data_IF_185040094060
#
_entry.id   IF_185040094060
#
_cell.length_a   1.000
_cell.length_b   1.000
_cell.length_c   1.000
_cell.angle_alpha   90.00
_cell.angle_beta   90.00
_cell.angle_gamma   90.00
#
_symmetry.space_group_name_H-M   'P 1'
#
loop_
_entity.id
_entity.type
_entity.pdbx_description
1 polymer ?
#
# COMPACT_ATOMS: atom_id res chain seq x y z
N UNK A 1 1.66 0.30 -15.71
CA UNK A 1 1.20 1.08 -15.18
C UNK A 1 1.83 1.91 -14.33
N UNK A 2 1.68 3.04 -13.71
CA UNK A 2 2.84 4.30 -13.33
C UNK A 2 2.16 4.26 -11.85
N UNK A 3 3.50 4.73 -11.23
CA UNK A 3 2.62 5.14 -9.68
C UNK A 3 2.29 6.29 -9.63
N UNK A 4 2.37 7.24 -10.28
CA UNK A 4 1.94 8.74 -10.22
C UNK A 4 0.50 9.29 -11.01
N UNK A 5 0.45 8.29 -11.71
CA UNK A 5 -1.13 8.49 -12.20
C UNK A 5 -2.12 7.63 -11.13
N UNK A 6 -3.38 8.63 -10.84
CA UNK A 6 -4.36 8.75 -10.46
C UNK A 6 -5.44 7.82 -11.00
N UNK A 7 -6.51 6.69 -10.47
CA UNK A 7 -6.91 6.24 -10.63
C UNK A 7 -8.41 5.43 -10.25
N UNK A 8 -8.89 4.83 -10.44
CA UNK A 8 -10.17 4.45 -9.69
C UNK A 8 -10.46 3.62 -9.30
N UNK A 9 -9.16 3.54 -8.26
CA UNK A 9 -9.21 2.29 -6.75
C UNK A 9 -8.64 3.23 -5.62
N UNK A 10 -8.95 2.49 -5.13
CA UNK A 10 -8.78 3.05 -3.56
C UNK A 10 -7.63 4.11 -3.18
N UNK A 11 -8.01 5.25 -2.42
CA UNK A 11 -7.48 6.54 -2.81
C UNK A 11 -6.51 7.04 -3.56
N UNK A 12 -7.42 6.67 -4.71
CA UNK A 12 -6.83 6.95 -6.31
C UNK A 12 -5.74 6.71 -6.84
N UNK A 13 -5.67 5.21 -6.56
CA UNK A 13 -4.41 4.26 -6.84
C UNK A 13 -5.00 3.64 -7.83
N UNK A 14 -4.26 2.49 -8.68
CA UNK A 14 -5.24 1.61 -9.04
C UNK A 14 -5.16 0.40 -8.38
N UNK A 15 -4.93 0.25 -7.30
CA UNK A 15 -5.01 -1.21 -6.46
C UNK A 15 -6.81 -1.10 -6.08
N UNK A 16 -7.97 -1.83 -6.37
CA UNK A 16 -9.06 -1.77 -6.23
C UNK A 16 -9.44 -2.69 -5.01
N UNK A 17 -10.74 -3.37 -4.78
CA UNK A 17 -11.24 -4.06 -3.46
C UNK A 17 -11.44 -5.15 -3.61
N UNK A 18 -11.33 -5.72 -5.27
CA UNK A 18 -11.37 -6.79 -5.91
C UNK A 18 -9.08 -7.69 -5.61
N UNK A 19 -8.43 -6.75 -6.03
CA UNK A 19 -7.36 -7.09 -6.01
C UNK A 19 -7.05 -6.99 -4.43
N UNK A 20 -6.99 -6.45 -3.61
CA UNK A 20 -6.91 -6.51 -1.97
C UNK A 20 -7.47 -7.85 -1.98
N UNK A 21 -8.90 -8.61 -1.79
CA UNK A 21 -9.67 -9.42 -1.43
C UNK A 21 -8.71 -10.93 -2.24
N UNK A 22 -8.82 -11.12 -3.65
CA UNK A 22 -8.23 -12.01 -4.14
C UNK A 22 -6.52 -12.19 -3.06
N UNK A 23 -6.20 -11.08 -3.05
CA UNK A 23 -4.43 -11.26 -2.33
C UNK A 23 -4.88 -11.91 -0.93
N UNK A 24 -6.07 -11.26 -0.03
CA UNK A 24 -6.37 -11.53 1.00
C UNK A 24 -6.70 -13.41 1.12
N UNK A 25 -7.52 -13.47 0.45
CA UNK A 25 -8.11 -14.85 0.21
C UNK A 25 -6.75 -15.87 0.09
N UNK A 26 -6.25 -15.56 -1.05
CA UNK A 26 -5.10 -16.67 -1.04
C UNK A 26 -4.04 -16.81 0.13
N UNK A 27 -3.42 -15.44 0.27
CA UNK A 27 -2.43 -15.55 1.39
C UNK A 27 -3.66 -15.98 2.64
N UNK A 28 -4.55 -15.86 3.47
CA UNK A 28 -5.20 -16.32 4.37
C UNK A 28 -5.61 -18.19 3.89
N UNK A 29 -5.72 -18.73 2.77
CA UNK A 29 -5.90 -19.41 2.62
C UNK A 29 -7.41 -19.75 2.92
N UNK A 30 -8.21 -18.62 2.37
CA UNK A 30 -9.54 -19.08 2.86
C UNK A 30 -10.88 -18.68 1.57
N UNK A 31 -11.81 -19.12 1.76
CA UNK A 31 -13.29 -19.05 1.11
C UNK A 31 -14.09 -17.70 1.47
N UNK A 32 -13.45 -16.88 2.82
CA UNK A 32 -14.33 -15.83 2.94
C UNK A 32 -14.22 -14.82 1.74
N UNK A 33 -15.13 -13.73 2.17
CA UNK A 33 -15.09 -12.51 1.29
C UNK A 33 -15.09 -11.36 1.69
N UNK A 34 -14.98 -10.01 1.48
CA UNK A 34 -14.87 -9.10 2.14
C UNK A 34 -16.72 -8.43 2.24
N UNK A 35 -17.26 -8.09 3.27
CA UNK A 35 -18.77 -7.53 3.37
C UNK A 35 -19.23 -6.32 2.25
N UNK A 36 -20.11 -6.17 2.55
CA UNK A 36 -20.76 -4.70 1.73
C UNK A 36 -20.75 -3.57 2.79
N UNK A 37 -20.26 -3.66 4.19
CA UNK A 37 -19.89 -2.77 5.34
C UNK A 37 -18.36 -2.52 5.07
N UNK A 38 -17.80 -3.12 4.34
CA UNK A 38 -15.96 -3.22 4.25
C UNK A 38 -15.65 -1.85 4.27
N UNK A 39 -14.62 -1.24 5.13
CA UNK A 39 -14.24 0.02 5.06
C UNK A 39 -12.29 0.25 5.03
N UNK A 40 -12.07 1.41 4.15
CA UNK A 40 -10.91 1.49 3.87
C UNK A 40 -10.64 3.08 4.53
N UNK A 41 -9.93 3.32 5.50
CA UNK A 41 -8.90 4.38 6.00
C UNK A 41 -7.72 4.47 5.57
N UNK A 42 -7.42 5.79 4.86
CA UNK A 42 -6.16 5.63 4.69
C UNK A 42 -5.53 6.99 6.37
N UNK A 43 -4.56 5.55 6.95
CA UNK A 43 -3.60 6.01 8.31
C UNK A 43 -2.54 6.62 7.77
N UNK A 44 -1.75 6.49 6.94
CA UNK A 44 -0.50 6.91 6.32
C UNK A 44 -0.60 8.31 6.02
N UNK A 45 -1.63 9.49 5.65
CA UNK A 45 -1.46 10.48 5.52
C UNK A 45 -0.61 11.62 6.55
N UNK A 46 0.33 11.99 5.49
CA UNK A 46 1.51 12.89 6.80
C UNK A 46 2.96 12.02 7.35
N UNK A 47 2.70 10.12 7.37
CA UNK A 47 3.52 9.42 7.75
C UNK A 47 4.25 8.00 7.16
N UNK A 48 3.32 8.43 5.96
CA UNK A 48 3.54 7.48 4.74
C UNK A 48 4.59 7.73 3.78
N UNK A 49 4.65 8.87 3.44
CA UNK A 49 5.53 9.42 2.61
C UNK A 49 5.72 8.76 0.97
N UNK A 50 6.04 7.67 0.76
CA UNK A 50 5.61 7.40 -1.35
C UNK A 50 4.66 6.12 -0.82
N UNK A 51 3.60 6.40 -0.13
CA UNK A 51 2.63 5.19 -0.26
C UNK A 51 1.36 5.36 0.82
N UNK A 52 0.49 4.92 0.05
CA UNK A 52 -0.54 5.02 1.08
C UNK A 52 -0.64 4.01 2.11
N UNK A 53 -1.15 4.07 3.65
CA UNK A 53 -0.87 2.89 4.59
C UNK A 53 -2.47 3.17 4.62
N UNK A 54 -3.30 1.95 4.17
CA UNK A 54 -4.40 1.59 4.74
C UNK A 54 -4.73 0.70 5.55
N UNK A 55 -5.96 1.47 6.33
CA UNK A 55 -6.55 0.44 7.36
C UNK A 55 -7.61 -0.55 6.99
N UNK A 56 -7.79 -1.41 6.52
CA UNK A 56 -8.85 -2.23 5.98
C UNK A 56 -9.66 -3.03 7.48
N UNK A 57 -11.12 -2.64 7.31
CA UNK A 57 -12.05 -3.46 7.67
C UNK A 57 -12.58 -4.19 6.63
N UNK A 58 -12.66 -5.63 6.49
CA UNK A 58 -12.97 -6.22 4.89
C UNK A 58 -14.64 -6.27 5.55
N UNK A 59 -15.29 -6.77 6.30
CA UNK A 59 -16.50 -7.07 7.02
C UNK A 59 -16.50 -8.51 6.63
N UNK A 60 -15.62 -8.95 7.28
CA UNK A 60 -15.48 -10.70 6.64
C UNK A 60 -16.79 -11.52 6.65
N UNK A 61 -17.29 -12.09 5.22
CA UNK A 61 -18.72 -12.76 5.20
C UNK A 61 -18.20 -14.18 4.87
N UNK A 62 -18.98 -15.26 5.46
CA UNK A 62 -18.61 -16.87 4.94
C UNK A 62 -18.02 -17.41 5.90
N UNK A 63 -17.27 -17.36 7.00
CA UNK A 63 -15.93 -17.11 7.56
C UNK A 63 -16.19 -18.67 8.05
N UNK A 64 -14.89 -19.34 6.94
CA UNK A 64 -14.10 -20.89 7.34
C UNK A 64 -13.61 -21.02 8.23
N UNK A 65 -12.73 -20.05 8.76
CA UNK A 65 -11.64 -19.93 10.04
C UNK A 65 -11.66 -18.67 10.61
N UNK A 66 -10.76 -18.52 11.78
CA UNK A 66 -10.41 -17.73 12.45
C UNK A 66 -9.75 -16.61 11.65
N UNK A 67 -10.05 -15.50 11.18
CA UNK A 67 -9.05 -14.40 10.19
C UNK A 67 -9.22 -13.11 11.15
N UNK A 68 -8.35 -12.22 10.64
CA UNK A 68 -7.83 -11.18 11.04
C UNK A 68 -8.98 -10.32 11.44
N UNK A 69 -9.47 -9.48 12.01
CA UNK A 69 -10.75 -8.22 12.53
C UNK A 69 -10.49 -7.16 11.38
N UNK A 70 -8.78 -6.56 11.38
CA UNK A 70 -8.25 -5.91 10.50
C UNK A 70 -6.47 -5.92 9.81
N UNK A 71 -6.44 -5.41 9.27
CA UNK A 71 -5.21 -5.59 8.62
C UNK A 71 -4.83 -3.84 7.50
N UNK A 72 -3.39 -4.33 7.91
CA UNK A 72 -3.09 -3.04 6.88
C UNK A 72 -2.70 -3.66 5.50
N UNK A 73 -2.92 -2.68 4.20
CA UNK A 73 -2.72 -2.64 3.43
C UNK A 73 -1.74 -1.55 2.81
N UNK A 74 -0.54 -1.69 2.51
CA UNK A 74 0.19 -0.92 1.93
C UNK A 74 0.41 -0.78 0.42
N UNK A 75 -0.27 0.47 -0.59
CA UNK A 75 -0.01 0.56 -1.32
C UNK A 75 1.19 1.54 -2.28
N UNK A 76 2.25 0.89 -2.58
CA UNK A 76 2.99 1.90 -3.32
C UNK A 76 2.30 3.08 -4.18
N UNK A 77 3.01 4.15 -4.23
CA UNK A 77 1.83 5.24 -5.03
C UNK A 77 3.17 6.61 -4.90
N UNK A 78 3.33 7.37 -6.25
CA UNK A 78 3.73 9.13 -5.70
C UNK A 78 2.47 9.82 -5.31
N UNK A 79 1.53 9.70 -5.34
CA UNK A 79 -0.07 10.01 -5.30
C UNK A 79 0.33 11.41 -3.83
N UNK A 80 0.96 10.35 -2.72
CA UNK A 80 1.24 11.16 -1.35
C UNK A 80 1.96 12.43 -1.75
N UNK A 81 3.05 12.07 -2.53
CA UNK A 81 4.04 12.74 -2.14
C UNK A 81 4.39 13.95 -3.41
N UNK A 82 2.98 13.74 -3.98
CA UNK A 82 2.41 14.81 -5.25
C UNK A 82 1.74 15.75 -4.44
N UNK A 83 1.14 15.38 -3.57
CA UNK A 83 -0.19 16.58 -3.06
C UNK A 83 0.75 17.20 -2.05
N UNK A 84 2.16 16.37 -1.16
CA UNK A 84 2.75 16.95 -0.41
C UNK A 84 3.75 18.43 -0.82
N UNK A 85 4.48 17.90 -2.16
CA UNK A 85 4.86 18.86 -2.84
C UNK A 85 4.58 19.89 -3.65
N UNK A 86 3.07 19.76 -4.54
CA UNK A 86 2.36 20.59 -4.38
C UNK A 86 1.73 21.56 -3.56
N UNK A 87 1.03 20.92 -1.99
CA UNK A 87 0.95 22.20 -1.20
C UNK A 87 2.12 23.21 -0.66
N UNK A 88 3.35 22.22 -0.12
CA UNK A 88 4.99 23.15 -0.05
C UNK A 88 5.12 24.05 -1.71
N UNK A 89 4.69 23.89 -2.56
CA UNK A 89 5.19 24.76 -3.92
C UNK A 89 4.69 25.97 -3.66
N UNK A 90 2.95 25.33 -3.47
CA UNK A 90 2.27 26.75 -3.41
C UNK A 90 2.41 27.93 -2.09
N UNK A 91 2.86 26.94 -0.87
CA UNK A 91 3.31 27.69 0.53
C UNK A 91 4.33 28.93 0.25
N UNK A 92 5.39 28.16 -0.50
CA UNK A 92 6.71 28.61 -1.07
C UNK A 92 6.64 29.70 -2.26
N UNK A 93 5.41 29.60 -3.11
CA UNK A 93 5.36 30.25 -4.19
C UNK A 93 6.34 29.79 -5.07
N UNK A 94 7.38 28.73 -5.28
CA UNK A 94 8.02 27.91 -5.89
C UNK A 94 7.59 27.23 -6.99
N UNK A 95 7.92 26.59 -7.98
CA UNK A 95 7.73 25.80 -8.61
C UNK A 95 7.33 24.64 -8.41
N UNK A 96 6.94 23.24 -8.09
CA UNK A 96 6.90 21.91 -8.78
C UNK A 96 7.35 20.89 -9.18
N UNK A 97 8.75 20.83 -9.09
CA UNK A 97 9.70 19.72 -10.16
C UNK A 97 9.39 18.50 -9.72
N UNK A 98 9.06 18.31 -8.41
CA UNK A 98 8.16 16.60 -8.43
C UNK A 98 7.21 16.63 -9.50
N UNK A 99 6.54 17.40 -9.89
CA UNK A 99 5.67 16.91 -10.65
C UNK A 99 5.76 17.00 -12.18
N UNK A 100 6.59 17.32 -12.52
CA UNK A 100 7.68 16.85 -14.17
C UNK A 100 7.61 15.48 -14.74
N UNK A 101 7.18 15.09 -15.52
CA UNK A 101 6.99 13.95 -16.12
C UNK A 101 8.29 12.68 -15.88
N UNK A 102 9.65 13.27 -15.87
CA UNK A 102 11.10 13.04 -16.24
C UNK A 102 10.98 12.56 -14.82
N UNK A 103 10.72 13.58 -13.85
CA UNK A 103 11.40 13.42 -12.53
C UNK A 103 10.21 11.89 -11.45
N UNK A 104 8.91 11.97 -12.31
CA UNK A 104 8.22 10.84 -11.45
C UNK A 104 8.73 9.93 -11.86
N UNK A 105 8.75 9.83 -13.46
CA UNK A 105 9.31 8.50 -13.83
C UNK A 105 11.02 7.66 -13.53
N UNK A 106 11.55 8.88 -13.72
CA UNK A 106 12.83 8.86 -12.92
C UNK A 106 12.66 8.15 -11.15
N UNK A 107 11.43 8.81 -10.38
CA UNK A 107 11.77 8.63 -9.19
C UNK A 107 10.66 6.94 -9.04
N UNK A 108 10.09 6.76 -10.07
CA UNK A 108 8.96 5.78 -10.09
C UNK A 108 9.99 4.21 -9.55
N UNK A 109 11.22 4.28 -10.53
CA UNK A 109 12.23 3.28 -11.05
C UNK A 109 12.82 3.16 -9.34
N UNK A 110 13.37 4.36 -8.91
CA UNK A 110 13.80 3.99 -7.17
C UNK A 110 12.79 3.59 -6.35
N UNK A 111 12.04 4.14 -6.70
CA UNK A 111 10.88 3.37 -5.61
C UNK A 111 10.46 2.12 -5.29
N UNK A 112 10.15 1.43 -6.96
CA UNK A 112 9.93 0.35 -6.92
C UNK A 112 10.89 -0.93 -6.12
N UNK A 113 11.91 -0.46 -6.43
CA UNK A 113 13.78 -0.45 -6.12
C UNK A 113 13.54 -0.72 -4.67
N UNK A 114 13.06 0.17 -3.82
CA UNK A 114 13.12 0.46 -2.86
C UNK A 114 12.34 -0.54 -2.18
N UNK A 115 10.69 -0.77 -2.53
CA UNK A 115 9.93 -0.94 -2.07
C UNK A 115 10.35 -2.80 -1.93
N UNK A 116 10.71 -3.24 -3.01
CA UNK A 116 11.42 -4.82 -2.90
C UNK A 116 12.64 -5.25 -1.74
N UNK A 117 13.34 -4.21 -1.78
CA UNK A 117 14.38 -4.11 -0.82
C UNK A 117 13.89 -4.20 0.40
N UNK A 118 12.78 -3.26 0.96
CA UNK A 118 12.41 -3.55 2.33
C UNK A 118 11.14 -5.12 2.02
N UNK A 119 10.57 -5.41 0.91
CA UNK A 119 10.10 -7.08 1.59
C UNK A 119 11.40 -7.68 1.84
N UNK A 120 12.29 -7.22 0.71
CA UNK A 120 13.12 -8.70 1.16
C UNK A 120 13.92 -8.40 2.62
N UNK A 121 13.74 -7.35 3.09
CA UNK A 121 14.32 -7.58 4.51
C UNK A 121 12.95 -7.71 5.59
N UNK A 122 12.01 -7.63 5.20
CA UNK A 122 10.93 -8.47 6.56
C UNK A 122 10.82 -10.24 5.65
N UNK A 123 11.14 -10.84 4.58
CA UNK A 123 11.14 -11.79 4.72
C UNK A 123 12.44 -12.44 5.04
N UNK A 124 13.66 -11.45 5.72
CA UNK A 124 14.99 -12.23 6.52
C UNK A 124 14.62 -12.12 7.57
N UNK A 125 13.69 -11.25 8.14
CA UNK A 125 13.07 -10.82 9.79
C UNK A 125 12.54 -12.11 10.03
N UNK A 126 11.48 -12.31 9.44
CA UNK A 126 10.25 -13.73 9.13
C UNK A 126 11.49 -14.63 9.45
N UNK A 127 12.55 -14.98 9.26
CA UNK A 127 13.00 -15.99 9.33
C UNK A 127 14.02 -16.41 10.90
N UNK A 128 13.80 -15.20 11.51
CA UNK A 128 14.45 -15.22 12.95
C UNK A 128 13.63 -15.97 13.71
N UNK A 129 13.78 -16.64 14.86
CA UNK A 129 13.20 -17.22 16.33
C UNK A 129 12.21 -15.91 16.39
N UNK A 130 10.74 -16.55 16.82
CA UNK A 130 9.88 -15.16 17.47
C UNK A 130 9.99 -14.72 18.48
N UNK A 131 10.18 -13.27 18.41
CA UNK A 131 9.78 -12.89 19.99
C UNK A 131 11.52 -12.06 20.15
N UNK A 132 12.24 -12.44 18.97
CA UNK A 132 13.58 -11.84 19.15
C UNK A 132 13.38 -10.45 18.42
N UNK A 133 13.06 -10.00 17.94
CA UNK A 133 12.54 -8.34 17.39
C UNK A 133 11.09 -8.58 17.01
N UNK A 134 10.59 -7.24 17.25
CA UNK A 134 8.89 -7.23 17.57
C UNK A 134 9.15 -6.83 16.03
N UNK A 135 8.30 -7.24 15.53
CA UNK A 135 7.90 -7.37 13.91
C UNK A 135 6.13 -7.62 13.87
N UNK A 136 5.38 -7.22 12.94
CA UNK A 136 4.35 -7.78 12.60
C UNK A 136 3.85 -8.51 11.69
N UNK A 137 2.97 -9.35 11.54
CA UNK A 137 2.67 -10.58 10.94
C UNK A 137 2.41 -9.63 9.47
N UNK A 138 3.70 -10.12 8.37
CA UNK A 138 3.29 -9.64 6.96
C UNK A 138 2.76 -10.80 6.04
N UNK A 139 2.25 -10.12 4.96
CA UNK A 139 1.65 -11.08 3.94
C UNK A 139 1.99 -10.18 2.53
N UNK A 140 2.71 -10.61 1.56
CA UNK A 140 2.65 -10.32 0.36
C UNK A 140 1.54 -10.36 -0.43
N UNK A 141 1.52 -8.97 -1.62
CA UNK A 141 0.30 -9.33 -2.43
C UNK A 141 0.84 -8.95 -3.91
N UNK A 142 0.76 -9.98 -5.10
CA UNK A 142 1.31 -10.22 -6.25
C UNK A 142 1.41 -9.12 -7.63
N UNK A 143 0.40 -8.53 -7.20
CA UNK A 143 -0.09 -7.68 -8.71
C UNK A 143 0.64 -6.20 -9.07
N UNK A 144 1.37 -5.94 -7.89
CA UNK A 144 2.00 -4.19 -8.23
C UNK A 144 3.08 -3.98 -8.68
N UNK A 145 3.90 -4.74 -8.83
CA UNK A 145 5.59 -4.91 -9.25
C UNK A 145 6.24 -5.45 -10.12
N UNK A 146 5.28 -6.26 -11.42
CA UNK A 146 6.10 -6.46 -12.79
C UNK A 146 6.23 -5.13 -13.75
#
# INVERSE_FOLDING_TARGET
MNLYTPAGGLFGTHVTWEDIEEDMQRELDTVASFGPNKTAKNIGEGNGFMSRIVLVDPDWQHKDKELPEKFIVKILTQLAMQKFTSDLAKENKVENQFNTPEFMAAIEVHQKRLHNVEVTVYEHLLKLPRGKVPMPEVRYATNILT
#
